data_IF_805778789186
#
_entry.id   IF_805778789186
#
_cell.length_a   1.000
_cell.length_b   1.000
_cell.length_c   1.000
_cell.angle_alpha   90.00
_cell.angle_beta   90.00
_cell.angle_gamma   90.00
#
_symmetry.space_group_name_H-M   'P 1'
#
loop_
_entity.id
_entity.type
_entity.pdbx_description
1 polymer ?
#
# COMPACT_ATOMS: atom_id res chain seq x y z
N UNK A 1 -42.64 36.36 25.18
CA UNK A 1 -43.16 35.95 24.24
C UNK A 1 -43.24 36.82 22.61
N UNK A 2 -41.90 36.16 22.02
CA UNK A 2 -41.09 37.31 21.18
C UNK A 2 -42.22 37.12 19.99
N UNK A 3 -43.04 36.16 19.36
CA UNK A 3 -43.20 36.13 18.24
C UNK A 3 -45.18 36.85 18.17
N UNK A 4 -46.10 37.05 18.92
CA UNK A 4 -47.12 37.38 19.56
C UNK A 4 -46.72 39.05 18.60
N UNK A 5 -46.46 39.83 18.53
CA UNK A 5 -46.92 41.16 17.80
C UNK A 5 -46.39 40.75 16.33
N UNK A 6 -46.45 39.52 15.86
CA UNK A 6 -46.12 39.83 14.58
C UNK A 6 -47.16 38.79 13.67
N UNK A 7 -47.75 37.82 14.60
CA UNK A 7 -49.24 36.67 14.30
C UNK A 7 -49.58 36.64 15.20
N UNK A 8 -50.43 37.78 16.23
CA UNK A 8 -51.39 37.34 17.25
C UNK A 8 -50.92 35.93 18.07
N UNK A 9 -51.84 36.27 19.79
CA UNK A 9 -51.08 35.70 20.40
C UNK A 9 -51.93 34.01 20.17
N UNK A 10 -52.77 33.87 19.72
CA UNK A 10 -53.48 32.35 19.40
C UNK A 10 -52.54 31.72 18.36
N UNK A 11 -52.22 32.14 17.43
CA UNK A 11 -51.41 31.59 16.40
C UNK A 11 -50.00 31.39 16.98
N UNK A 12 -49.24 32.54 17.65
CA UNK A 12 -47.90 32.28 18.61
C UNK A 12 -48.41 31.05 19.22
N UNK A 13 -49.17 30.70 20.20
CA UNK A 13 -48.92 29.98 20.92
C UNK A 13 -49.08 28.25 20.38
N UNK A 14 -50.18 28.93 19.28
CA UNK A 14 -50.33 27.21 18.62
C UNK A 14 -49.01 26.80 17.46
N UNK A 15 -48.11 27.98 17.10
CA UNK A 15 -46.91 27.62 16.14
C UNK A 15 -46.01 27.24 17.40
N UNK A 16 -45.79 27.69 18.44
CA UNK A 16 -45.53 27.45 19.99
C UNK A 16 -45.04 25.90 20.25
N UNK A 17 -46.31 25.52 20.50
CA UNK A 17 -47.00 24.12 20.65
C UNK A 17 -46.30 23.01 20.17
N UNK A 18 -46.92 23.12 18.43
CA UNK A 18 -46.52 22.31 17.40
C UNK A 18 -45.08 22.57 17.82
N UNK A 19 -44.05 23.18 17.73
CA UNK A 19 -42.54 23.23 17.36
C UNK A 19 -42.26 22.17 18.54
N UNK A 20 -42.74 22.72 20.18
CA UNK A 20 -42.53 21.66 21.22
C UNK A 20 -42.73 20.36 21.02
N UNK A 21 -44.04 20.05 20.34
CA UNK A 21 -44.42 18.25 19.97
C UNK A 21 -43.56 18.09 19.06
N UNK A 22 -43.58 18.33 18.25
CA UNK A 22 -42.69 18.33 16.64
C UNK A 22 -41.58 17.66 16.63
N UNK A 23 -40.90 18.82 17.00
CA UNK A 23 -39.40 19.01 17.20
C UNK A 23 -38.93 17.65 18.15
N UNK A 24 -39.18 17.07 18.82
CA UNK A 24 -38.00 15.83 19.26
C UNK A 24 -38.32 14.62 18.70
N UNK A 25 -39.61 14.36 18.22
CA UNK A 25 -39.93 13.45 17.32
C UNK A 25 -39.41 13.30 15.99
N UNK A 26 -39.06 14.99 15.44
CA UNK A 26 -38.25 14.97 14.38
C UNK A 26 -36.70 14.61 14.62
N UNK A 27 -35.96 14.97 15.68
CA UNK A 27 -34.83 14.95 16.04
C UNK A 27 -34.43 12.93 16.23
N UNK A 28 -35.52 12.61 17.03
CA UNK A 28 -35.65 11.36 17.65
C UNK A 28 -35.54 10.68 16.29
N UNK A 29 -36.38 10.76 15.42
CA UNK A 29 -36.61 9.93 14.34
C UNK A 29 -34.96 10.35 13.05
N UNK A 30 -34.56 11.16 12.94
CA UNK A 30 -33.09 11.74 12.31
C UNK A 30 -32.09 10.83 13.27
N UNK A 31 -31.85 10.79 14.44
CA UNK A 31 -31.29 10.31 15.32
C UNK A 31 -30.99 8.81 15.01
N UNK A 32 -32.24 8.38 15.35
CA UNK A 32 -32.87 6.93 14.80
C UNK A 32 -32.11 6.42 13.51
N UNK A 33 -32.23 7.18 12.13
CA UNK A 33 -32.04 7.02 11.09
C UNK A 33 -30.97 6.90 10.72
N UNK A 34 -30.17 7.75 11.56
CA UNK A 34 -28.92 8.10 11.21
C UNK A 34 -28.23 6.88 11.79
N UNK A 35 -28.63 6.51 12.79
CA UNK A 35 -27.75 5.36 13.50
C UNK A 35 -28.17 4.04 12.95
N UNK A 36 -29.46 3.65 12.39
CA UNK A 36 -29.97 2.84 11.60
C UNK A 36 -28.74 2.65 10.31
N UNK A 37 -29.04 3.53 9.91
CA UNK A 37 -27.91 3.85 8.68
C UNK A 37 -26.14 3.58 8.99
N UNK A 38 -26.14 3.99 9.72
CA UNK A 38 -24.52 3.70 10.71
C UNK A 38 -24.31 2.07 11.11
N UNK A 39 -25.62 1.39 11.21
CA UNK A 39 -25.76 0.15 11.14
C UNK A 39 -25.77 -1.04 9.80
N UNK A 40 -26.33 -0.49 9.27
CA UNK A 40 -26.24 -0.68 7.82
C UNK A 40 -24.98 -0.69 6.83
N UNK A 41 -24.22 0.48 7.22
CA UNK A 41 -22.58 0.75 6.71
C UNK A 41 -21.77 0.09 7.45
N UNK A 42 -22.00 -0.17 8.90
CA UNK A 42 -21.00 -1.10 9.94
C UNK A 42 -21.35 -3.05 9.24
N UNK A 43 -22.49 -3.19 8.66
CA UNK A 43 -22.78 -4.31 8.79
C UNK A 43 -22.39 -4.56 7.21
N UNK A 44 -22.35 -3.79 6.38
CA UNK A 44 -21.50 -4.12 4.89
C UNK A 44 -20.36 -3.69 4.71
N UNK A 45 -19.79 -3.07 5.77
CA UNK A 45 -18.68 -2.86 5.57
C UNK A 45 -17.31 -4.35 6.26
N UNK A 46 -15.95 -4.43 5.22
CA UNK A 46 -15.44 -5.48 5.36
C UNK A 46 -14.89 -5.80 6.44
N UNK A 47 -14.95 -6.80 7.08
CA UNK A 47 -14.13 -7.17 8.78
C UNK A 47 -12.55 -7.11 8.42
N UNK A 48 -11.92 -6.85 7.40
CA UNK A 48 -10.52 -6.61 7.01
C UNK A 48 -10.23 -6.08 6.53
N UNK A 49 -9.06 -5.35 6.48
CA UNK A 49 -8.59 -4.18 5.01
C UNK A 49 -8.68 -4.84 4.11
N UNK A 50 -8.90 -4.14 2.85
CA UNK A 50 -9.02 -4.83 1.41
C UNK A 50 -8.50 -3.08 0.69
N UNK A 51 -8.17 -4.00 -0.61
CA UNK A 51 -7.15 -3.24 -1.26
C UNK A 51 -8.48 -2.08 -1.60
N UNK A 52 -8.17 -0.82 -1.96
CA UNK A 52 -8.89 0.17 -2.01
C UNK A 52 -8.80 1.11 -3.73
N UNK A 53 -9.96 1.54 -4.33
CA UNK A 53 -9.64 2.16 -5.60
C UNK A 53 -8.65 3.48 -5.24
N UNK A 54 -7.08 3.85 -6.60
CA UNK A 54 -6.63 4.99 -6.84
C UNK A 54 -7.22 5.87 -7.44
N UNK A 55 -7.34 5.62 -8.64
CA UNK A 55 -7.75 6.54 -9.23
C UNK A 55 -9.65 6.40 -9.42
N UNK A 56 -10.21 7.55 -10.66
CA UNK A 56 -11.27 7.67 -11.26
C UNK A 56 -12.15 6.54 -12.06
N UNK A 57 -10.81 5.17 -12.54
CA UNK A 57 -11.16 4.59 -13.15
C UNK A 57 -11.67 3.15 -12.07
N UNK A 58 -11.02 3.54 -10.88
CA UNK A 58 -11.50 2.58 -10.31
C UNK A 58 -10.57 1.22 -9.93
N UNK A 59 -9.75 1.03 -10.56
CA UNK A 59 -8.23 0.21 -10.31
C UNK A 59 -7.79 0.59 -8.90
N UNK A 60 -7.11 -0.85 -8.49
CA UNK A 60 -6.09 -0.79 -7.45
C UNK A 60 -4.63 -0.40 -8.01
N UNK A 61 -4.03 -0.13 -7.08
CA UNK A 61 -2.27 -0.36 -7.30
C UNK A 61 -2.40 -1.34 -8.13
N UNK A 62 -2.55 -2.22 -7.57
CA UNK A 62 -2.22 -3.76 -8.42
C UNK A 62 -2.33 -4.08 -9.43
N UNK A 63 -3.78 -3.31 -9.84
CA UNK A 63 -4.23 -3.77 -11.26
C UNK A 63 -3.93 -2.58 -12.27
N UNK A 64 -3.52 -1.47 -11.62
CA UNK A 64 -2.93 -0.26 -12.83
C UNK A 64 -1.53 -1.06 -13.17
N UNK A 65 -1.09 -1.58 -12.57
CA UNK A 65 0.39 -2.41 -12.84
C UNK A 65 0.31 -3.44 -13.63
N UNK A 66 -0.70 -4.12 -12.98
CA UNK A 66 -1.03 -5.79 -13.59
C UNK A 66 -1.54 -6.17 -15.23
N UNK A 67 -0.65 -7.12 -15.95
CA UNK A 67 -1.63 -6.88 -17.24
C UNK A 67 -2.46 -7.45 -17.61
N UNK A 68 -3.88 -7.42 -17.69
CA UNK A 68 -4.97 -8.14 -17.71
C UNK A 68 -5.97 -7.47 -18.78
N UNK A 69 -7.13 -8.52 -18.32
CA UNK A 69 -8.77 -7.64 -18.99
C UNK A 69 -9.30 -6.76 -17.99
N UNK A 70 -9.82 -5.05 -18.49
CA UNK A 70 -9.73 -4.17 -17.50
C UNK A 70 -8.75 -4.20 -16.90
N UNK A 71 -7.63 -4.20 -16.95
CA UNK A 71 -5.86 -3.86 -15.80
C UNK A 71 -5.01 -3.70 -16.82
N UNK A 72 -3.96 -3.23 -16.10
CA UNK A 72 -3.19 -2.36 -16.54
C UNK A 72 -2.56 -1.80 -17.57
N UNK A 73 -3.54 -0.81 -16.72
CA UNK A 73 -3.98 0.91 -17.50
C UNK A 73 -2.35 1.46 -18.07
N UNK A 74 -1.36 1.25 -16.93
CA UNK A 74 0.21 1.45 -17.49
C UNK A 74 0.78 1.05 -18.63
N UNK A 75 1.06 -0.36 -18.42
CA UNK A 75 1.24 -1.24 -19.60
C UNK A 75 0.61 -0.57 -20.45
N UNK A 76 -0.64 -0.55 -20.60
CA UNK A 76 -1.38 -0.28 -22.08
C UNK A 76 -0.93 1.49 -22.72
N UNK A 77 -0.62 2.08 -21.97
CA UNK A 77 -0.52 3.56 -21.80
C UNK A 77 0.78 3.94 -22.59
N UNK A 78 1.94 3.02 -21.65
CA UNK A 78 3.58 2.87 -22.28
C UNK A 78 3.46 2.33 -23.58
N UNK A 79 2.84 1.18 -23.96
CA UNK A 79 2.49 0.59 -25.71
C UNK A 79 2.10 1.77 -26.18
N UNK A 80 1.12 2.46 -26.03
CA UNK A 80 0.55 3.12 -27.22
C UNK A 80 1.76 4.53 -27.20
N UNK A 81 1.85 4.74 -26.04
CA UNK A 81 3.24 6.30 -26.23
C UNK A 81 4.57 5.24 -27.32
N UNK A 82 4.81 4.42 -27.19
CA UNK A 82 5.99 3.82 -27.44
C UNK A 82 5.58 3.48 -29.14
N UNK A 83 4.28 3.25 -29.24
CA UNK A 83 3.71 3.01 -30.51
C UNK A 83 3.64 4.27 -31.28
N UNK A 84 3.07 5.25 -30.56
CA UNK A 84 2.63 6.98 -31.05
C UNK A 84 4.18 7.44 -31.84
N UNK A 85 5.54 7.29 -30.71
CA UNK A 85 6.79 7.91 -30.70
C UNK A 85 7.42 7.26 -32.10
N UNK A 86 7.22 5.86 -32.38
CA UNK A 86 8.08 5.47 -33.57
C UNK A 86 6.96 5.54 -34.81
N UNK A 87 5.91 6.17 -34.82
CA UNK A 87 5.20 6.93 -35.98
C UNK A 87 5.06 8.11 -36.08
N UNK A 88 6.19 8.91 -35.31
CA UNK A 88 5.91 10.78 -35.18
C UNK A 88 4.80 11.06 -34.85
N UNK A 89 3.72 10.24 -34.19
CA UNK A 89 2.62 11.06 -34.13
C UNK A 89 2.56 11.70 -32.97
N UNK A 90 3.03 12.82 -32.65
CA UNK A 90 2.80 13.77 -31.60
C UNK A 90 1.76 14.43 -30.86
N UNK A 91 0.59 14.59 -31.60
CA UNK A 91 -0.83 14.68 -30.72
C UNK A 91 -0.95 13.41 -29.81
N UNK A 92 -0.83 12.54 -30.23
CA UNK A 92 -0.62 10.78 -29.59
C UNK A 92 0.16 10.63 -28.55
N UNK A 93 1.29 10.98 -28.88
CA UNK A 93 2.45 11.11 -27.76
C UNK A 93 1.69 11.95 -26.68
N UNK A 94 1.40 13.28 -26.73
CA UNK A 94 1.05 13.90 -25.23
C UNK A 94 -0.32 13.78 -25.44
N UNK A 95 -0.93 13.12 -25.87
CA UNK A 95 -2.08 12.27 -25.10
C UNK A 95 -1.66 11.59 -24.35
N UNK A 96 -1.20 10.41 -24.69
CA UNK A 96 -0.37 9.14 -23.34
C UNK A 96 0.04 10.18 -22.27
N UNK A 97 1.22 10.85 -22.84
CA UNK A 97 2.09 11.26 -21.74
C UNK A 97 0.92 11.98 -20.29
N UNK A 98 0.01 12.91 -21.17
CA UNK A 98 -1.40 13.38 -20.16
C UNK A 98 -2.02 12.13 -19.68
N UNK A 99 -1.90 11.06 -20.03
CA UNK A 99 -2.65 9.95 -19.25
C UNK A 99 -2.03 9.28 -18.33
N UNK A 100 -0.46 9.18 -18.21
CA UNK A 100 0.06 9.07 -17.17
C UNK A 100 0.70 9.57 -16.29
N UNK A 101 0.57 10.98 -16.38
CA UNK A 101 0.52 12.34 -15.87
C UNK A 101 -0.91 12.19 -14.85
N UNK A 102 -1.64 11.96 -15.37
CA UNK A 102 -3.28 11.56 -14.11
C UNK A 102 -3.02 10.17 -13.49
N UNK A 103 -2.47 9.01 -14.38
CA UNK A 103 -1.92 8.45 -13.04
C UNK A 103 -0.80 8.67 -11.52
N UNK A 104 -0.04 9.63 -12.19
CA UNK A 104 0.88 10.10 -11.53
C UNK A 104 0.24 11.22 -10.16
N UNK A 105 -0.77 11.64 -10.81
CA UNK A 105 -2.19 12.41 -9.60
C UNK A 105 -2.69 11.56 -9.00
N UNK A 106 -3.13 10.34 -9.44
CA UNK A 106 -3.95 9.52 -8.85
C UNK A 106 -3.47 8.55 -7.96
N UNK A 107 -2.05 8.10 -7.79
CA UNK A 107 -0.93 7.85 -6.88
C UNK A 107 -0.52 8.83 -6.08
N UNK A 108 -0.65 9.88 -6.40
CA UNK A 108 -0.17 11.14 -5.53
C UNK A 108 -1.17 11.19 -4.23
N UNK A 109 -3.01 11.47 -4.67
CA UNK A 109 -4.02 11.44 -4.06
C UNK A 109 -3.93 9.99 -2.96
N UNK A 110 -4.04 9.11 -3.37
CA UNK A 110 -3.90 7.62 -2.93
C UNK A 110 -3.42 7.35 -1.74
N UNK A 111 -1.89 8.33 -1.81
CA UNK A 111 -0.61 8.26 -1.11
C UNK A 111 -0.70 9.19 0.17
N UNK A 112 -1.55 10.17 -0.27
CA UNK A 112 -1.83 11.29 0.80
C UNK A 112 -2.85 10.76 1.57
N UNK A 113 -4.24 10.47 0.83
CA UNK A 113 -5.51 9.81 1.41
C UNK A 113 -5.15 8.59 2.41
N UNK A 114 -4.10 7.59 2.35
CA UNK A 114 -3.96 6.38 3.05
C UNK A 114 -2.80 6.00 3.72
N UNK A 115 -2.01 7.13 3.77
CA UNK A 115 -0.58 7.45 4.54
C UNK A 115 -0.61 8.56 5.15
N UNK A 116 -0.63 9.99 4.63
CA UNK A 116 -0.52 10.71 5.17
C UNK A 116 -1.91 11.74 6.31
N UNK A 117 -2.89 11.43 5.79
CA UNK A 117 -4.23 11.42 6.57
C UNK A 117 -4.12 10.86 7.78
N UNK A 118 -3.86 9.08 7.66
CA UNK A 118 -3.59 8.92 8.81
C UNK A 118 -2.65 9.28 10.01
N UNK A 119 -1.40 10.11 9.73
CA UNK A 119 -0.36 10.27 10.14
C UNK A 119 -0.74 11.92 11.02
N UNK A 120 -1.01 12.02 10.29
CA UNK A 120 -1.97 13.93 10.86
C UNK A 120 -3.40 13.68 11.37
N UNK A 121 -4.03 12.14 11.09
CA UNK A 121 -4.86 12.27 12.19
C UNK A 121 -4.47 11.55 13.55
N UNK A 122 -3.52 10.98 13.52
CA UNK A 122 -3.05 10.02 15.14
C UNK A 122 -2.34 10.68 15.81
N UNK A 123 -1.83 12.21 15.49
CA UNK A 123 -1.28 13.05 16.30
C UNK A 123 0.03 12.40 16.70
N UNK A 124 0.76 11.22 16.04
CA UNK A 124 2.00 10.11 16.32
C UNK A 124 3.07 10.49 15.81
N UNK A 125 3.40 11.22 14.84
CA UNK A 125 4.03 11.62 13.82
C UNK A 125 3.96 13.46 13.55
N UNK A 126 5.17 14.07 14.61
CA UNK A 126 4.86 15.25 15.05
C UNK A 126 4.71 16.32 13.25
N UNK A 127 5.57 15.83 12.41
CA UNK A 127 5.71 16.26 11.27
C UNK A 127 5.09 16.12 10.19
N UNK A 128 3.65 15.45 10.40
CA UNK A 128 2.93 15.07 9.46
C UNK A 128 2.37 15.84 8.72
N UNK A 129 2.14 17.29 9.27
CA UNK A 129 1.78 18.14 8.38
C UNK A 129 3.20 19.13 7.20
N UNK A 130 4.12 18.32 7.61
CA UNK A 130 5.18 18.78 6.20
C UNK A 130 5.60 17.31 5.55
N UNK A 131 4.33 16.22 5.64
CA UNK A 131 4.58 15.00 4.35
C UNK A 131 3.98 15.55 3.05
N UNK A 132 4.64 14.95 2.10
CA UNK A 132 3.76 15.30 0.95
C UNK A 132 4.75 14.54 -0.16
N UNK A 133 4.22 14.03 -1.54
CA UNK A 133 4.33 13.41 -2.49
C UNK A 133 5.21 14.69 -3.15
N UNK A 134 6.84 14.13 -3.36
CA UNK A 134 7.19 14.91 -3.78
C UNK A 134 7.67 15.14 -5.50
N UNK A 135 7.35 13.44 -5.46
CA UNK A 135 7.55 12.91 -7.45
C UNK A 135 7.21 11.53 -7.33
N UNK A 136 6.20 11.35 -8.44
CA UNK A 136 6.19 9.78 -8.32
C UNK A 136 6.41 9.07 -9.51
N UNK A 137 7.02 8.22 -10.07
CA UNK A 137 8.23 7.80 -11.34
C UNK A 137 7.11 6.73 -11.34
N UNK A 138 6.88 6.34 -12.62
CA UNK A 138 5.97 5.63 -13.41
C UNK A 138 6.80 4.74 -14.31
N UNK A 139 7.02 3.63 -14.52
CA UNK A 139 7.69 3.02 -16.05
C UNK A 139 6.70 1.66 -15.81
N UNK A 140 7.01 0.87 -17.12
CA UNK A 140 5.92 -0.54 -17.07
C UNK A 140 5.40 -1.26 -16.48
N UNK A 141 6.38 -1.34 -15.19
CA UNK A 141 5.85 -2.46 -14.14
C UNK A 141 6.44 -1.75 -12.81
N UNK A 142 7.07 -0.60 -12.46
CA UNK A 142 7.95 0.19 -11.53
C UNK A 142 7.11 1.25 -11.63
N UNK A 143 6.68 1.11 -10.08
CA UNK A 143 6.28 2.62 -9.77
C UNK A 143 6.89 3.04 -8.60
N UNK A 144 7.41 3.87 -8.59
CA UNK A 144 8.00 4.90 -7.25
C UNK A 144 7.29 6.67 -6.76
N UNK A 145 7.25 6.40 -5.10
CA UNK A 145 6.50 7.38 -4.68
C UNK A 145 7.72 8.02 -3.60
N UNK A 146 8.40 9.26 -4.39
CA UNK A 146 8.90 9.83 -3.35
C UNK A 146 8.33 10.74 -2.47
N UNK A 147 8.44 10.83 -1.26
CA UNK A 147 7.70 11.33 -0.43
C UNK A 147 8.83 12.16 0.44
N UNK A 148 8.61 13.48 0.52
CA UNK A 148 9.68 14.88 1.09
C UNK A 148 8.93 15.00 2.86
N UNK A 149 9.74 15.02 3.38
CA UNK A 149 9.25 15.70 5.13
C UNK A 149 10.43 16.85 5.92
N UNK A 150 10.60 17.56 4.83
CA UNK A 150 12.04 18.46 4.90
C UNK A 150 12.37 18.95 6.52
N UNK A 151 11.82 18.82 7.44
CA UNK A 151 11.88 18.89 8.61
C UNK A 151 12.90 17.81 9.19
N UNK A 152 12.87 16.52 8.43
CA UNK A 152 13.21 15.50 9.08
C UNK A 152 14.48 14.88 7.77
N UNK A 153 14.89 15.44 6.97
CA UNK A 153 15.68 15.06 6.08
C UNK A 153 15.19 15.25 4.66
N UNK A 154 16.62 14.24 4.10
CA UNK A 154 16.28 13.45 2.40
C UNK A 154 14.83 12.49 2.53
N UNK A 155 13.99 12.95 1.27
CA UNK A 155 13.12 12.08 0.74
C UNK A 155 13.26 10.81 0.96
N UNK A 156 12.28 9.86 1.38
CA UNK A 156 12.07 8.47 1.38
C UNK A 156 11.25 8.17 0.20
N UNK A 157 11.65 6.67 -0.49
CA UNK A 157 11.03 6.57 -1.82
C UNK A 157 10.53 4.98 -1.29
N UNK A 158 8.96 4.73 -2.20
CA UNK A 158 8.28 3.30 -1.47
C UNK A 158 8.56 2.94 -2.92
N UNK A 159 8.89 2.16 -3.02
CA UNK A 159 8.57 1.28 -4.61
C UNK A 159 7.60 0.19 -4.81
N UNK A 160 6.88 0.00 -5.55
CA UNK A 160 6.03 -1.22 -5.51
C UNK A 160 6.29 -1.76 -7.55
N UNK A 161 6.60 -2.85 -7.48
CA UNK A 161 6.54 -3.61 -8.74
C UNK A 161 5.93 -4.64 -9.21
N UNK A 162 5.78 -4.72 -10.61
CA UNK A 162 5.05 -5.61 -10.88
C UNK A 162 5.86 -7.10 -11.08
N UNK A 163 6.08 -7.91 -10.23
CA UNK A 163 7.18 -9.07 -10.90
C UNK A 163 6.30 -10.01 -10.96
N UNK A 164 6.38 -10.86 -12.06
CA UNK A 164 5.67 -12.15 -11.77
C UNK A 164 4.42 -12.92 -11.93
N UNK A 165 3.27 -11.48 -12.18
CA UNK A 165 2.20 -11.55 -11.60
C UNK A 165 1.89 -11.07 -10.35
N UNK A 166 3.11 -10.85 -9.05
CA UNK A 166 2.95 -9.86 -7.55
C UNK A 166 2.92 -8.73 -8.00
N UNK A 167 2.23 -7.68 -7.20
CA UNK A 167 2.62 -6.55 -6.67
C UNK A 167 3.10 -6.40 -5.73
N UNK A 168 5.08 -6.37 -5.54
CA UNK A 168 6.02 -6.48 -4.64
C UNK A 168 6.51 -5.16 -4.19
N UNK A 169 6.15 -4.64 -2.92
CA UNK A 169 6.71 -3.51 -2.55
C UNK A 169 8.22 -3.78 -1.52
N UNK A 170 8.72 -2.44 -1.42
CA UNK A 170 9.90 -1.93 -0.86
C UNK A 170 9.93 -0.53 -0.62
N UNK A 171 10.67 -0.54 0.86
CA UNK A 171 11.05 1.22 0.86
C UNK A 171 12.55 0.93 -0.23
N UNK A 172 12.52 1.73 -1.15
CA UNK A 172 13.81 1.63 -2.32
C UNK A 172 15.08 2.98 -1.46
N UNK A 173 14.31 3.83 -0.89
CA UNK A 173 15.36 4.88 -0.70
C UNK A 173 14.81 4.91 1.22
N UNK A 174 15.39 5.47 1.83
CA UNK A 174 14.89 5.16 3.69
C UNK A 174 14.90 6.62 4.04
N UNK A 175 15.62 7.41 3.19
CA UNK A 175 15.38 8.82 3.17
C UNK A 175 15.33 9.10 4.34
N UNK A 176 14.39 10.25 4.89
CA UNK A 176 14.12 10.87 6.58
C UNK A 176 13.61 9.49 7.36
N UNK A 177 13.19 8.44 7.48
CA UNK A 177 13.31 7.25 7.78
C UNK A 177 13.89 7.30 9.19
N UNK A 178 15.39 7.17 9.10
CA UNK A 178 16.38 7.03 10.00
C UNK A 178 16.56 7.95 11.02
N UNK A 179 16.22 9.31 10.81
CA UNK A 179 16.03 10.38 11.88
C UNK A 179 14.82 10.45 12.69
N UNK A 180 13.85 9.56 12.48
CA UNK A 180 12.29 8.97 13.10
C UNK A 180 12.61 9.01 14.64
N UNK A 181 12.00 9.36 15.76
CA UNK A 181 11.91 8.98 16.60
C UNK A 181 11.17 7.56 17.01
N UNK A 182 11.30 7.06 18.17
CA UNK A 182 11.28 5.38 18.11
C UNK A 182 9.01 5.21 17.88
N UNK A 183 8.52 6.20 18.22
CA UNK A 183 7.21 6.13 18.32
C UNK A 183 6.54 6.50 17.03
N UNK A 184 7.21 7.70 16.52
CA UNK A 184 7.14 8.18 15.35
C UNK A 184 7.23 7.01 14.35
N UNK A 185 8.09 6.28 14.06
CA UNK A 185 9.19 5.73 13.64
C UNK A 185 7.86 4.00 13.17
N UNK A 186 7.36 3.70 14.35
CA UNK A 186 5.95 2.55 14.71
C UNK A 186 4.60 3.00 14.01
N UNK A 187 4.93 4.21 14.39
CA UNK A 187 3.51 4.97 13.59
C UNK A 187 3.60 4.87 12.05
N UNK A 188 4.97 5.50 11.48
CA UNK A 188 4.87 5.13 10.24
C UNK A 188 4.96 3.92 9.61
N UNK A 189 5.31 2.93 10.18
CA UNK A 189 5.45 1.27 9.78
C UNK A 189 4.18 1.09 10.11
N UNK A 190 3.22 1.33 10.80
CA UNK A 190 2.00 1.05 10.72
C UNK A 190 1.19 1.57 9.56
N UNK A 191 0.92 2.95 9.22
CA UNK A 191 0.94 3.49 8.55
C UNK A 191 1.06 3.13 6.85
N UNK A 192 2.36 2.50 6.63
CA UNK A 192 3.19 1.99 5.69
C UNK A 192 2.27 0.63 5.26
N UNK A 193 1.94 -0.33 6.87
CA UNK A 193 1.43 -1.28 6.70
C UNK A 193 0.01 -1.51 5.78
N UNK A 194 -0.51 -0.19 6.50
CA UNK A 194 -1.76 0.11 6.21
C UNK A 194 -1.67 0.43 4.45
N UNK A 195 -1.33 1.16 3.76
CA UNK A 195 -0.83 1.56 2.66
C UNK A 195 -0.73 0.73 1.66
N UNK A 196 0.00 -0.76 1.96
CA UNK A 196 0.45 -1.81 1.27
C UNK A 196 -0.76 -2.77 1.09
N UNK A 197 -1.54 -2.67 2.30
CA UNK A 197 -2.95 -3.64 2.07
C UNK A 197 -3.80 -2.89 1.46
N UNK A 198 -4.09 -1.66 1.17
CA UNK A 198 -4.74 -0.52 0.47
C UNK A 198 -4.43 -0.78 -1.14
N UNK A 199 -2.87 -0.46 -1.08
CA UNK A 199 -2.96 -0.74 -2.62
C UNK A 199 -2.76 -2.41 -3.38
N UNK A 200 -2.74 -3.44 -2.37
CA UNK A 200 -3.21 -4.92 -2.85
C UNK A 200 -1.55 -5.07 -3.20
N UNK A 201 -0.83 -4.97 -2.30
CA UNK A 201 0.62 -5.50 -1.99
C UNK A 201 0.27 -7.22 -1.95
N UNK A 202 0.99 -7.69 -2.96
CA UNK A 202 1.45 -9.43 -2.46
C UNK A 202 2.59 -9.63 -1.69
N UNK A 203 3.29 -9.42 -1.49
CA UNK A 203 4.56 -9.51 -1.14
C UNK A 203 5.06 -7.87 -0.82
N UNK A 204 6.08 -8.51 -0.02
CA UNK A 204 7.17 -7.24 0.56
C UNK A 204 8.54 -7.22 0.87
N UNK A 205 9.67 -6.81 0.39
CA UNK A 205 11.10 -7.24 -0.01
C UNK A 205 11.49 -7.75 1.36
N UNK A 206 11.24 -6.31 2.26
CA UNK A 206 11.55 -6.45 3.88
C UNK A 206 11.28 -7.78 4.23
N UNK A 207 10.38 -7.96 4.41
CA UNK A 207 9.56 -9.14 4.86
C UNK A 207 9.94 -10.17 4.07
N UNK A 208 10.03 -10.87 3.09
CA UNK A 208 11.19 -11.85 2.88
C UNK A 208 12.54 -11.84 3.27
N UNK A 209 12.96 -10.93 3.54
CA UNK A 209 14.30 -10.90 3.46
C UNK A 209 14.70 -11.64 5.30
N UNK A 210 13.52 -11.06 5.81
CA UNK A 210 13.15 -11.27 7.31
C UNK A 210 13.22 -12.72 7.58
N UNK A 211 12.72 -13.43 6.57
CA UNK A 211 12.38 -14.78 6.55
C UNK A 211 13.27 -15.87 6.10
N UNK A 212 14.08 -15.59 5.49
CA UNK A 212 15.41 -15.92 4.72
C UNK A 212 16.97 -15.78 5.76
N UNK A 213 17.15 -17.25 6.05
CA UNK A 213 18.88 -17.20 6.71
C UNK A 213 19.86 -16.35 6.18
N UNK A 214 20.20 -15.59 7.10
CA UNK A 214 21.51 -15.09 6.37
C UNK A 214 21.44 -14.04 5.44
N UNK A 215 20.36 -13.79 5.40
CA UNK A 215 19.63 -12.14 4.31
C UNK A 215 20.20 -12.08 2.97
N UNK A 216 20.04 -13.74 2.00
CA UNK A 216 20.90 -13.65 0.58
C UNK A 216 20.15 -13.05 -0.53
N UNK A 217 21.01 -12.42 -1.45
CA UNK A 217 20.20 -12.62 -2.85
C UNK A 217 18.79 -13.33 -2.68
N UNK A 218 17.82 -12.92 -3.90
CA UNK A 218 16.81 -13.70 -4.25
C UNK A 218 16.03 -12.57 -5.27
N UNK A 219 14.95 -13.43 -5.88
CA UNK A 219 14.16 -13.14 -7.18
C UNK A 219 12.57 -13.59 -6.94
N UNK A 220 11.96 -12.41 -7.48
CA UNK A 220 10.63 -12.95 -7.81
C UNK A 220 9.99 -13.36 -8.74
N UNK A 221 10.72 -14.50 -9.85
CA UNK A 221 10.97 -15.27 -11.05
C UNK A 221 9.55 -15.80 -11.11
N UNK A 222 9.37 -16.20 -12.09
CA UNK A 222 7.97 -17.04 -12.97
C UNK A 222 7.63 -18.24 -12.45
N UNK A 223 9.32 -19.34 -12.00
CA UNK A 223 8.94 -20.43 -11.22
C UNK A 223 8.51 -19.96 -9.74
N UNK A 224 8.77 -19.38 -9.46
CA UNK A 224 9.04 -18.88 -7.81
C UNK A 224 9.86 -17.86 -7.04
N UNK A 225 9.74 -17.92 -5.55
CA UNK A 225 10.83 -17.30 -4.90
C UNK A 225 11.66 -17.84 -5.11
N UNK A 226 12.86 -17.50 -5.81
CA UNK A 226 14.60 -18.10 -5.91
C UNK A 226 15.76 -17.38 -5.39
N UNK A 227 16.21 -18.10 -4.25
CA UNK A 227 17.20 -17.74 -3.36
C UNK A 227 18.68 -18.41 -3.75
N UNK A 228 19.54 -17.10 -3.43
CA UNK A 228 21.14 -17.95 -3.49
C UNK A 228 21.41 -17.61 -2.33
N UNK A 229 21.86 -19.07 -1.80
CA UNK A 229 22.33 -18.89 -0.30
C UNK A 229 24.17 -18.91 -0.36
N UNK A 230 24.91 -19.38 -1.83
CA UNK A 230 25.93 -19.24 -2.05
C UNK A 230 26.62 -17.99 -2.33
N UNK A 231 27.64 -17.82 -2.38
CA UNK A 231 28.54 -17.16 -3.45
C UNK A 231 28.61 -17.14 -4.84
N UNK A 232 28.59 -16.36 -5.72
CA UNK A 232 28.61 -16.58 -7.17
C UNK A 232 27.37 -17.27 -7.83
N UNK A 233 25.67 -17.62 -6.99
CA UNK A 233 24.75 -17.87 -7.69
C UNK A 233 24.78 -19.45 -8.27
N UNK A 234 25.60 -20.06 -7.55
CA UNK A 234 25.48 -21.67 -8.00
C UNK A 234 24.40 -22.96 -7.46
N UNK A 235 24.06 -22.15 -6.57
CA UNK A 235 22.93 -22.90 -5.68
C UNK A 235 21.46 -21.56 -5.63
N UNK A 236 20.52 -22.58 -6.12
CA UNK A 236 18.87 -22.08 -6.10
C UNK A 236 18.40 -22.58 -4.93
N UNK A 237 18.26 -21.92 -4.48
CA UNK A 237 16.57 -22.73 -3.79
C UNK A 237 15.48 -21.78 -4.02
N UNK A 238 14.81 -22.28 -4.10
CA UNK A 238 13.25 -22.09 -4.91
C UNK A 238 11.62 -22.58 -3.97
N UNK A 239 11.18 -21.23 -3.90
CA UNK A 239 9.99 -22.02 -3.50
C UNK A 239 8.73 -21.50 -4.43
N UNK A 240 8.07 -22.85 -4.92
CA UNK A 240 6.91 -22.05 -5.60
C UNK A 240 5.21 -21.48 -5.43
N UNK A 241 5.20 -20.29 -5.40
CA UNK A 241 4.73 -19.00 -5.05
C UNK A 241 3.08 -19.25 -5.88
N UNK A 242 3.38 -19.88 -7.16
CA UNK A 242 2.16 -20.55 -7.89
C UNK A 242 0.91 -21.60 -7.08
N UNK A 243 1.82 -22.72 -6.26
CA UNK A 243 1.18 -22.88 -5.42
C UNK A 243 0.34 -23.35 -4.66
N UNK A 244 -0.72 -23.33 -4.56
CA UNK A 244 -1.99 -23.33 -3.49
C UNK A 244 -1.70 -24.22 -2.21
N UNK A 245 -0.44 -24.53 -1.76
CA UNK A 245 -0.16 -25.27 -0.59
C UNK A 245 0.05 -23.99 0.75
N UNK A 246 -0.08 -24.67 1.55
CA UNK A 246 0.18 -23.61 3.16
C UNK A 246 1.57 -23.48 3.44
N UNK A 247 2.18 -24.79 3.36
CA UNK A 247 3.80 -24.96 3.60
C UNK A 247 4.38 -24.61 2.02
N UNK A 248 5.40 -24.35 1.80
CA UNK A 248 5.90 -23.94 0.59
C UNK A 248 7.26 -24.93 0.46
N UNK A 249 7.42 -26.01 -0.08
CA UNK A 249 8.50 -26.39 0.36
C UNK A 249 9.48 -25.85 -0.80
N UNK A 250 11.53 -25.82 -0.22
CA UNK A 250 12.00 -25.60 -0.62
C UNK A 250 12.04 -26.58 -2.11
N UNK A 251 12.62 -26.40 -3.44
CA UNK A 251 13.53 -27.45 -4.24
C UNK A 251 14.72 -26.88 -4.12
N UNK A 252 15.69 -27.23 -3.83
CA UNK A 252 17.34 -27.32 -4.75
C UNK A 252 17.47 -27.73 -5.43
N UNK A 253 18.24 -26.56 -6.01
CA UNK A 253 19.32 -26.92 -7.73
C UNK A 253 20.88 -26.55 -7.36
N UNK A 254 21.75 -27.88 -7.68
CA UNK A 254 23.42 -27.01 -7.32
C UNK A 254 23.26 -27.93 -6.04
N UNK A 255 25.08 -27.57 -5.63
CA UNK A 255 25.74 -28.16 -4.77
C UNK A 255 24.70 -27.56 -3.28
N UNK A 256 24.46 -28.50 -2.22
CA UNK A 256 23.50 -28.05 -0.69
C UNK A 256 24.30 -26.72 0.05
N UNK A 257 22.98 -25.90 -0.01
CA UNK A 257 23.29 -24.80 1.21
C UNK A 257 24.12 -25.16 2.24
N UNK A 258 24.79 -23.72 2.50
CA UNK A 258 25.72 -24.26 3.65
C UNK A 258 24.66 -23.69 5.44
N UNK A 259 23.62 -23.43 5.18
CA UNK A 259 22.34 -23.74 6.04
C UNK A 259 21.10 -24.16 5.62
N UNK A 260 20.12 -25.00 5.61
CA UNK A 260 19.38 -25.83 5.56
C UNK A 260 18.25 -24.80 5.28
N UNK A 261 17.08 -24.71 4.11
CA UNK A 261 16.39 -24.11 4.02
C UNK A 261 15.09 -24.80 4.78
N UNK A 262 13.90 -24.48 5.19
CA UNK A 262 12.77 -25.09 5.70
C UNK A 262 12.19 -24.61 4.45
N UNK A 263 10.89 -25.29 5.16
CA UNK A 263 9.52 -24.29 4.43
C UNK A 263 9.12 -23.05 5.07
N UNK A 264 8.46 -22.55 3.94
CA UNK A 264 7.98 -21.46 4.19
C UNK A 264 6.70 -21.49 4.72
N UNK A 265 5.98 -21.15 5.54
CA UNK A 265 4.43 -20.77 5.63
C UNK A 265 3.90 -19.76 5.42
N UNK A 266 3.24 -19.73 3.92
CA UNK A 266 2.23 -19.13 2.66
C UNK A 266 1.97 -17.61 3.20
N UNK A 267 1.01 -18.10 4.36
CA UNK A 267 0.36 -16.72 5.21
C UNK A 267 1.65 -16.34 5.71
N UNK A 268 2.29 -16.68 5.79
CA UNK A 268 3.78 -15.52 6.86
C UNK A 268 4.65 -14.99 5.40
N UNK A 269 4.67 -15.47 4.43
CA UNK A 269 5.12 -15.03 3.34
C UNK A 269 4.57 -14.06 2.77
N UNK A 270 3.41 -14.53 2.15
CA UNK A 270 2.50 -13.40 1.53
C UNK A 270 1.66 -12.67 2.38
N UNK A 271 2.45 -11.20 1.65
CA UNK A 271 2.24 -9.92 2.74
C UNK A 271 -0.03 -10.06 2.57
N UNK A 272 -0.58 -9.99 1.51
CA UNK A 272 -2.03 -10.22 1.07
C UNK A 272 -2.78 -10.91 2.45
N UNK A 273 -2.21 -12.04 2.42
CA UNK A 273 -3.17 -13.48 3.66
C UNK A 273 -2.96 -12.79 4.97
N UNK A 274 -2.08 -11.71 5.32
CA UNK A 274 -1.78 -11.32 6.67
C UNK A 274 -3.09 -10.51 6.98
N UNK A 275 -3.86 -11.34 7.77
CA UNK A 275 -5.20 -10.21 8.23
C UNK A 275 -4.97 -9.36 9.14
N UNK A 276 -5.82 -8.36 9.02
CA UNK A 276 -5.82 -7.19 9.81
C UNK A 276 -7.40 -6.90 9.70
N UNK A 277 -8.16 -7.40 11.12
CA UNK A 277 -9.38 -6.53 11.24
C UNK A 277 -9.77 -5.20 11.24
N UNK A 278 -10.70 -4.98 10.77
CA UNK A 278 -11.34 -3.45 10.55
C UNK A 278 -11.18 -2.73 12.02
N UNK A 279 -11.23 -3.80 13.13
CA UNK A 279 -11.62 -2.90 14.46
C UNK A 279 -10.29 -2.67 14.61
N UNK A 280 -9.12 -3.64 15.03
CA UNK A 280 -7.70 -3.77 15.33
C UNK A 280 -7.27 -2.13 14.23
N UNK A 281 -7.27 -1.80 13.42
CA UNK A 281 -6.90 -1.26 12.57
C UNK A 281 -7.35 0.22 12.51
N UNK A 282 -8.84 0.67 13.08
CA UNK A 282 -9.33 1.78 13.26
C UNK A 282 -8.77 2.08 15.05
N UNK A 283 -8.82 0.91 15.73
CA UNK A 283 -8.02 1.19 16.99
C UNK A 283 -6.63 1.69 17.27
N UNK A 284 -5.85 0.92 15.93
CA UNK A 284 -4.50 1.36 16.27
C UNK A 284 -4.42 3.44 16.22
N UNK A 285 -5.47 3.71 15.41
CA UNK A 285 -5.39 5.18 15.10
C UNK A 285 -5.90 6.22 15.57
N UNK A 286 -6.89 5.83 16.48
CA UNK A 286 -7.82 6.19 17.27
C UNK A 286 -7.18 7.22 18.54
N UNK A 287 -7.34 8.51 18.71
CA UNK A 287 -6.95 9.09 19.76
C UNK A 287 -7.44 8.61 21.09
N UNK A 288 -6.71 8.06 21.88
CA UNK A 288 -7.28 7.04 22.95
C UNK A 288 -6.16 7.71 24.27
N UNK A 289 -6.73 7.86 25.24
CA UNK A 289 -5.74 7.97 26.23
C UNK A 289 -5.69 6.48 27.43
N UNK A 290 -4.78 6.21 27.57
CA UNK A 290 -3.45 6.18 26.45
C UNK A 290 -3.61 5.54 25.11
N UNK A 291 -2.83 6.32 24.32
CA UNK A 291 -2.82 5.76 22.97
C UNK A 291 -2.81 4.47 22.38
N UNK A 292 -3.54 3.44 21.79
CA UNK A 292 -3.51 2.30 21.49
C UNK A 292 -2.46 2.32 20.71
N UNK A 293 -1.73 1.17 21.47
CA UNK A 293 -0.38 0.43 20.73
C UNK A 293 -0.11 0.50 19.06
N UNK A 294 0.74 0.66 18.76
CA UNK A 294 1.03 0.65 17.21
C UNK A 294 0.73 -0.64 16.82
N UNK A 295 0.61 -1.65 15.18
CA UNK A 295 -0.27 -2.45 15.28
C UNK A 295 0.91 -3.37 15.25
N UNK A 296 2.08 -3.53 14.99
CA UNK A 296 3.44 -4.44 15.45
C UNK A 296 2.81 -5.07 17.13
N UNK A 297 2.72 -4.64 17.60
CA UNK A 297 1.97 -4.80 18.98
C UNK A 297 0.71 -6.18 18.97
N UNK A 298 0.02 -5.92 17.96
CA UNK A 298 -1.00 -6.48 18.07
C UNK A 298 -1.11 -7.44 17.15
N UNK A 299 -0.04 -7.37 15.86
CA UNK A 299 0.28 -8.38 14.71
C UNK A 299 1.58 -9.13 14.58
N UNK A 300 2.48 -8.78 15.52
CA UNK A 300 4.26 -9.28 15.53
C UNK A 300 4.78 -8.20 15.12
N UNK A 301 5.84 -8.44 15.01
CA UNK A 301 6.95 -7.92 13.86
C UNK A 301 6.51 -7.78 12.59
N UNK A 302 6.72 -6.62 12.04
CA UNK A 302 6.33 -5.59 11.01
C UNK A 302 7.71 -5.23 10.20
N UNK A 303 8.22 -6.65 9.71
CA UNK A 303 9.49 -6.27 9.35
C UNK A 303 9.48 -4.96 7.87
N UNK A 304 8.87 -4.43 7.83
CA UNK A 304 8.48 -3.27 6.63
C UNK A 304 9.46 -1.91 6.56
N UNK A 305 9.98 -1.75 7.80
CA UNK A 305 10.91 -0.45 7.72
C UNK A 305 12.72 -0.98 7.81
N UNK A 306 12.55 -2.73 8.01
CA UNK A 306 13.97 -3.20 8.07
C UNK A 306 15.18 -2.76 7.03
N UNK A 307 16.41 -2.46 7.43
CA UNK A 307 17.21 -1.77 6.77
C UNK A 307 17.94 -2.62 5.55
N UNK A 308 17.80 -4.01 5.43
CA UNK A 308 18.37 -4.80 4.93
C UNK A 308 17.92 -5.07 3.52
N UNK A 309 16.63 -4.89 3.04
CA UNK A 309 15.73 -5.33 1.72
C UNK A 309 16.29 -4.26 0.71
N UNK A 310 17.61 -2.92 0.61
CA UNK A 310 18.08 -2.73 -0.32
C UNK A 310 19.12 -3.60 -0.97
N UNK A 311 19.51 -4.43 -0.28
CA UNK A 311 21.04 -5.35 -0.47
C UNK A 311 20.51 -5.66 -1.96
N UNK A 312 19.21 -6.12 -2.08
CA UNK A 312 18.60 -6.57 -3.39
C UNK A 312 17.86 -5.84 -4.32
N UNK A 313 17.71 -4.68 -3.96
CA UNK A 313 16.96 -3.66 -4.90
C UNK A 313 17.68 -2.83 -6.06
N UNK A 314 19.16 -2.80 -6.01
CA UNK A 314 19.97 -2.37 -7.18
C UNK A 314 21.11 -3.64 -6.70
N UNK A 315 21.58 -4.89 -7.94
CA UNK A 315 22.80 -4.86 -8.12
C UNK A 315 23.56 -3.61 -8.34
N UNK A 316 24.38 -2.83 -7.19
CA UNK A 316 25.41 -1.96 -7.51
C UNK A 316 26.10 -2.02 -9.36
N UNK A 317 26.31 -1.12 -9.95
CA UNK A 317 27.06 -1.39 -11.23
C UNK A 317 28.31 -1.89 -11.12
N UNK A 318 28.44 -2.04 -10.20
CA UNK A 318 30.18 -2.44 -9.67
C UNK A 318 30.68 -3.54 -8.56
N UNK A 319 31.58 -4.58 -9.12
CA UNK A 319 32.06 -5.45 -8.46
C UNK A 319 30.88 -6.29 -8.51
N UNK A 320 30.72 -7.71 -9.19
CA UNK A 320 30.00 -8.99 -9.21
C UNK A 320 29.42 -9.61 -10.32
N UNK A 321 29.09 -10.34 -10.97
CA UNK A 321 28.54 -10.83 -12.11
C UNK A 321 27.21 -11.17 -11.22
N UNK A 322 26.57 -10.83 -12.28
CA UNK A 322 25.31 -10.40 -12.39
C UNK A 322 24.78 -11.51 -11.82
N UNK A 323 23.39 -12.00 -11.58
CA UNK A 323 22.93 -13.10 -11.31
C UNK A 323 22.17 -13.28 -12.92
N UNK A 324 22.28 -14.94 -13.31
CA UNK A 324 21.75 -14.58 -14.52
C UNK A 324 20.25 -14.52 -15.01
N UNK A 325 20.05 -13.09 -15.27
CA UNK A 325 18.82 -12.76 -15.72
C UNK A 325 18.02 -13.70 -16.43
N UNK A 326 16.94 -14.71 -16.03
CA UNK A 326 16.20 -15.47 -17.53
C UNK A 326 15.82 -14.44 -18.15
N UNK A 327 16.94 -14.25 -19.25
CA UNK A 327 15.68 -13.85 -20.50
C UNK A 327 15.76 -15.24 -21.22
N UNK A 328 14.37 -15.30 -21.71
CA UNK A 328 14.41 -16.66 -22.71
C UNK A 328 14.01 -15.65 -23.56
N UNK A 329 14.78 -15.86 -24.59
CA UNK A 329 15.40 -15.60 -25.64
C UNK A 329 14.20 -16.06 -26.84
N UNK A 330 12.82 -15.82 -26.46
CA UNK A 330 11.85 -16.48 -27.57
C UNK A 330 10.25 -15.59 -27.29
N UNK A 331 10.43 -14.06 -27.48
CA UNK A 331 9.00 -13.86 -28.38
C UNK A 331 9.84 -12.40 -29.39
N UNK A 332 9.98 -12.78 -30.93
CA UNK A 332 9.95 -12.10 -32.16
C UNK A 332 8.02 -11.50 -31.82
#
# INVERSE_FOLDING_TARGET
>A
KPLAPIMGDVASKAFAGTTVVLLPGVFGFLVWEFKETWRLYAANRHRELKPVRVGSHGETLARLLRPGFHSGTVPKVFRKLRKAERKGHSAEVRKQSEALHHVEEAVAHFVTRELFALLTQSGRFPEAHALRVEKVEITTFHLGVVVGCPPLGPPLTLAFDEQSHFLVASVADRGFLDALPAEAAAAFESAVFGLYKRAGVDLVREHIVSLLPGRPPYDVAKNGLVVWPGKGFTTEVVYPLRQRALLLQPRVTGPPPPVPYGALVAAELFFKKRPVPWTTWVDTWTATDPPAPPLRVALGALPLLDDDSLGNAYLDDDTGPAPPVGLDPAVA
#
